data_IF_467845550452
#
_entry.id   IF_467845550452
#
_cell.length_a   1.000
_cell.length_b   1.000
_cell.length_c   1.000
_cell.angle_alpha   90.00
_cell.angle_beta   90.00
_cell.angle_gamma   90.00
#
_symmetry.space_group_name_H-M   'P 1'
#
loop_
_entity.id
_entity.type
_entity.pdbx_description
1 polymer ?
#
# COMPACT_ATOMS: atom_id res chain seq x y z
N UNK A 1 -7.45 -11.11 -1.99
CA UNK A 1 -6.00 -10.09 -2.68
C UNK A 1 -5.82 -9.29 -1.06
N UNK A 2 -4.39 -9.36 -0.89
CA UNK A 2 -3.95 -9.11 0.52
C UNK A 2 -3.31 -7.81 0.37
N UNK A 3 -2.94 -7.01 0.84
CA UNK A 3 -2.85 -5.56 1.11
C UNK A 3 -1.49 -4.90 0.01
N UNK A 4 -0.38 -6.45 0.12
CA UNK A 4 0.92 -6.61 -0.74
C UNK A 4 0.46 -6.36 -2.09
N UNK A 5 0.05 -7.32 -2.29
CA UNK A 5 -0.59 -7.61 -3.99
C UNK A 5 -1.14 -6.49 -4.02
N UNK A 6 -2.13 -5.76 -3.69
CA UNK A 6 -2.67 -4.63 -4.20
C UNK A 6 -1.79 -3.90 -4.04
N UNK A 7 -0.50 -2.93 -3.41
CA UNK A 7 0.61 -1.97 -3.30
C UNK A 7 1.42 -2.64 -4.39
N UNK A 8 1.68 -3.88 -4.83
CA UNK A 8 2.23 -3.98 -6.25
C UNK A 8 1.52 -3.72 -7.34
N UNK A 9 0.04 -3.79 -7.36
CA UNK A 9 -0.51 -3.20 -8.75
C UNK A 9 -0.27 -1.61 -9.03
N UNK A 10 -0.60 -1.04 -7.49
CA UNK A 10 -0.24 0.15 -7.90
C UNK A 10 1.03 0.72 -8.37
N UNK A 11 2.12 -0.18 -7.94
CA UNK A 11 3.46 0.19 -8.60
C UNK A 11 3.09 0.14 -9.66
N UNK A 12 2.64 -0.92 -10.46
CA UNK A 12 2.36 -0.54 -11.95
C UNK A 12 1.80 0.43 -12.61
N UNK A 13 0.85 0.74 -11.96
CA UNK A 13 0.05 1.63 -12.25
C UNK A 13 0.41 2.96 -12.01
N UNK A 14 1.63 3.16 -11.60
CA UNK A 14 2.30 4.35 -11.36
C UNK A 14 3.59 4.03 -12.03
N UNK A 15 3.84 3.83 -13.19
CA UNK A 15 5.19 3.91 -14.32
C UNK A 15 5.79 2.50 -13.91
N UNK A 16 5.32 1.56 -13.36
CA UNK A 16 6.53 0.17 -12.90
C UNK A 16 6.98 0.65 -11.55
N UNK A 17 6.84 1.82 -11.14
CA UNK A 17 7.61 2.19 -9.97
C UNK A 17 8.20 0.92 -9.03
N UNK A 18 9.72 0.74 -9.39
CA UNK A 18 10.36 -0.46 -8.17
C UNK A 18 9.69 -0.13 -6.89
N UNK A 19 10.47 -1.38 -6.03
CA UNK A 19 10.03 -1.26 -4.73
C UNK A 19 11.41 -0.40 -3.93
N UNK A 20 12.89 -0.30 -4.75
CA UNK A 20 13.74 0.42 -4.54
C UNK A 20 13.53 2.15 -4.38
N UNK A 21 12.86 2.01 -5.50
CA UNK A 21 12.24 3.88 -5.79
C UNK A 21 11.20 4.29 -4.53
N UNK A 22 9.64 2.96 -3.55
CA UNK A 22 9.28 3.12 -3.17
C UNK A 22 9.68 3.54 -1.98
N UNK A 23 10.76 2.47 -1.24
CA UNK A 23 11.68 1.93 -0.17
C UNK A 23 12.26 4.10 -0.08
N UNK A 24 12.61 4.09 -1.05
CA UNK A 24 13.54 5.72 -1.10
C UNK A 24 12.42 6.24 -0.76
N UNK A 25 11.23 6.92 -1.51
CA UNK A 25 9.97 7.90 -1.44
C UNK A 25 9.46 7.24 0.19
N UNK A 26 9.59 7.01 1.08
CA UNK A 26 8.69 5.82 2.31
C UNK A 26 10.28 6.41 3.23
N UNK A 27 11.33 6.43 2.93
CA UNK A 27 12.65 6.55 3.83
C UNK A 27 12.67 5.65 4.46
N UNK A 28 12.94 4.43 4.05
CA UNK A 28 13.19 3.00 4.52
C UNK A 28 14.45 2.46 3.38
N UNK A 29 14.93 1.31 3.64
CA UNK A 29 15.93 1.08 3.10
C UNK A 29 15.09 -0.38 2.37
N UNK A 30 15.55 -0.44 1.15
CA UNK A 30 14.82 -1.70 0.28
C UNK A 30 14.72 -2.61 0.60
N UNK A 31 15.65 -3.49 1.76
CA UNK A 31 15.26 -4.56 2.46
C UNK A 31 14.24 -4.73 3.61
N UNK A 32 14.24 -3.42 4.21
CA UNK A 32 13.31 -3.64 4.97
C UNK A 32 11.91 -2.84 4.52
N UNK A 33 11.19 -2.71 3.51
CA UNK A 33 10.37 -2.59 2.64
C UNK A 33 10.19 -4.27 2.15
N UNK A 34 10.83 -4.82 1.82
CA UNK A 34 10.60 -6.10 0.74
C UNK A 34 10.03 -7.02 2.10
N UNK A 35 11.26 -6.95 3.27
CA UNK A 35 10.49 -8.22 4.09
C UNK A 35 9.37 -7.54 4.68
N UNK A 36 8.58 -6.06 4.73
CA UNK A 36 7.32 -6.08 5.14
C UNK A 36 5.94 -6.53 3.82
N UNK A 37 6.93 -6.27 2.47
CA UNK A 37 5.79 -6.58 1.76
C UNK A 37 5.90 -8.74 2.00
N UNK A 38 7.14 -8.94 1.90
CA UNK A 38 6.93 -10.59 1.99
C UNK A 38 5.86 -11.35 3.27
N UNK A 39 5.91 -10.08 4.38
CA UNK A 39 5.47 -10.60 5.80
C UNK A 39 3.90 -10.62 5.13
N UNK A 40 3.37 -9.46 4.36
CA UNK A 40 2.39 -8.52 4.17
C UNK A 40 1.58 -8.34 6.01
N UNK A 41 2.19 -7.58 6.58
CA UNK A 41 1.52 -6.88 8.01
C UNK A 41 2.20 -5.14 7.91
N UNK A 42 1.35 -4.61 7.78
CA UNK A 42 1.59 -3.04 7.65
C UNK A 42 0.65 -2.66 8.65
N UNK A 43 1.08 -1.60 9.59
CA UNK A 43 0.08 -0.65 10.04
C UNK A 43 0.11 0.59 9.57
N UNK A 44 -0.83 0.97 9.89
CA UNK A 44 -1.72 2.62 8.90
C UNK A 44 -1.00 3.26 8.72
N UNK A 45 -0.19 3.28 9.64
CA UNK A 45 0.74 4.70 9.18
C UNK A 45 1.47 4.55 8.17
N UNK A 46 2.13 3.29 8.36
CA UNK A 46 3.24 3.10 7.05
C UNK A 46 2.31 2.91 5.67
N UNK A 47 0.94 2.65 5.52
CA UNK A 47 -0.08 2.18 4.25
C UNK A 47 0.04 3.88 3.77
N UNK A 48 -0.49 5.06 4.95
CA UNK A 48 -0.14 6.17 4.59
C UNK A 48 0.80 6.85 3.94
N UNK A 49 2.27 6.61 4.44
CA UNK A 49 3.48 6.89 3.46
C UNK A 49 3.40 6.14 2.41
N UNK A 50 3.17 5.19 2.14
CA UNK A 50 3.23 4.20 0.74
C UNK A 50 1.98 5.33 0.19
N UNK A 51 0.91 6.02 0.24
CA UNK A 51 -0.49 6.29 -0.20
C UNK A 51 0.43 7.67 -0.67
N UNK A 52 1.19 8.23 0.41
CA UNK A 52 1.87 9.93 -0.10
C UNK A 52 2.61 9.59 -1.17
N UNK A 53 3.60 8.23 -0.91
CA UNK A 53 4.57 8.14 -1.94
C UNK A 53 4.15 8.23 -3.36
N UNK A 54 3.08 7.56 -3.57
CA UNK A 54 2.06 7.19 -4.59
C UNK A 54 1.52 8.33 -5.00
N UNK A 55 1.38 9.42 -4.81
CA UNK A 55 0.84 10.65 -5.12
C UNK A 55 -0.88 10.17 -4.90
N UNK A 56 -1.36 9.32 -3.69
CA UNK A 56 -2.44 9.32 -3.80
C UNK A 56 -2.87 9.36 -2.20
N UNK A 57 -4.32 9.33 -1.78
CA UNK A 57 -4.58 9.29 -0.74
C UNK A 57 -5.02 7.75 -0.03
N UNK A 58 -4.99 7.43 1.36
CA UNK A 58 -4.99 6.20 1.61
C UNK A 58 -6.60 5.91 2.12
N UNK A 59 -7.87 5.32 1.90
CA UNK A 59 -9.00 5.20 1.78
C UNK A 59 -9.47 3.62 2.33
N UNK A 60 -9.68 3.64 3.90
CA UNK A 60 -10.37 2.47 4.63
C UNK A 60 -11.45 2.57 4.30
N UNK A 61 -12.26 1.53 4.58
CA UNK A 61 -13.60 1.28 4.36
C UNK A 61 -13.87 0.11 5.08
N UNK A 62 -14.93 -0.44 5.94
CA UNK A 62 -15.91 -1.23 6.01
C UNK A 62 -17.06 -1.61 5.15
N UNK A 63 -17.19 -2.56 4.35
CA UNK A 63 -17.77 -2.87 3.20
C UNK A 63 -18.76 -3.59 4.29
N UNK A 64 -20.11 -3.40 4.31
CA UNK A 64 -21.95 -3.64 4.86
C UNK A 64 -21.66 -5.37 3.99
N UNK A 65 -21.93 -5.95 4.54
CA UNK A 65 -22.29 -7.96 3.77
C UNK A 65 -23.05 -7.77 3.09
N UNK A 66 -24.67 -7.29 3.52
CA UNK A 66 -25.97 -7.09 3.17
C UNK A 66 -26.05 -6.65 1.96
N UNK A 67 -25.74 -5.06 2.04
CA UNK A 67 -25.92 -4.14 1.21
C UNK A 67 -24.26 -4.12 -0.12
N UNK A 68 -23.68 -4.88 -0.23
CA UNK A 68 -22.31 -4.62 -0.58
C UNK A 68 -21.99 -3.09 -0.60
N UNK A 69 -21.89 -2.03 -0.11
CA UNK A 69 -21.65 -0.89 0.25
C UNK A 69 -21.33 -0.85 1.99
N UNK A 70 -20.32 0.53 1.77
CA UNK A 70 -19.59 0.90 2.77
C UNK A 70 -20.87 1.56 3.83
N UNK A 71 -20.04 0.80 5.17
CA UNK A 71 -20.97 1.75 6.39
C UNK A 71 -21.23 2.95 6.44
N UNK A 72 -20.18 3.60 6.20
CA UNK A 72 -20.30 5.11 6.28
C UNK A 72 -19.45 5.54 4.87
#
# INVERSE_FOLDING_TARGET
MNSTEYIRLCLVKRNNMSVAELAEKTGQTRQNLSNKMQRNEWKQAELEKIAAALDADLDIRFIDHATDEPII
#
